data_IF_793464887396
#
_entry.id   IF_793464887396
#
_cell.length_a   1.000
_cell.length_b   1.000
_cell.length_c   1.000
_cell.angle_alpha   90.00
_cell.angle_beta   90.00
_cell.angle_gamma   90.00
#
_symmetry.space_group_name_H-M   'P 1'
#
loop_
_entity.id
_entity.type
_entity.pdbx_description
1 polymer ?
#
# COMPACT_ATOMS: atom_id res chain seq x y z
N UNK A 1 -2.55 -6.42 1.59
CA UNK A 1 -1.52 -7.05 2.13
C UNK A 1 -1.37 -6.51 3.48
N UNK A 2 -1.37 -7.68 4.53
CA UNK A 2 -0.95 -7.03 5.81
C UNK A 2 0.51 -7.99 6.14
N UNK A 3 1.27 -6.72 6.76
CA UNK A 3 2.89 -7.15 6.40
C UNK A 3 3.07 -6.89 7.97
N UNK A 4 4.11 -8.11 8.47
CA UNK A 4 4.79 -8.59 9.73
C UNK A 4 6.29 -7.53 9.73
N UNK A 5 6.30 -7.27 11.40
CA UNK A 5 7.74 -6.63 11.51
C UNK A 5 8.02 -7.02 12.80
N UNK A 6 9.41 -7.88 13.30
CA UNK A 6 9.61 -8.89 13.59
C UNK A 6 8.25 -9.45 14.76
N UNK A 7 7.65 -10.00 14.03
CA UNK A 7 6.51 -11.17 14.35
C UNK A 7 4.91 -10.33 14.44
N UNK A 8 4.98 -8.83 14.10
CA UNK A 8 4.15 -7.90 14.85
C UNK A 8 3.66 -7.46 13.52
N UNK A 9 1.79 -7.55 13.08
CA UNK A 9 1.38 -6.99 12.09
C UNK A 9 1.67 -5.66 12.20
N UNK A 10 1.98 -4.75 11.19
CA UNK A 10 2.73 -3.29 11.58
C UNK A 10 2.50 -2.54 10.68
N UNK A 11 2.29 -3.64 8.85
CA UNK A 11 1.59 -2.75 8.10
C UNK A 11 0.49 -3.32 7.03
N UNK A 12 -0.57 -1.92 7.19
CA UNK A 12 -1.76 -2.70 6.48
C UNK A 12 -1.70 -2.56 4.92
N UNK A 13 -1.42 -2.83 3.42
CA UNK A 13 -1.20 -2.54 2.50
C UNK A 13 -2.78 -2.38 1.52
N UNK A 14 -2.78 -1.72 0.87
CA UNK A 14 -4.01 -2.14 0.23
C UNK A 14 -3.81 -1.14 -0.91
N UNK A 15 -3.98 -2.28 -2.65
CA UNK A 15 -3.70 -1.97 -3.93
C UNK A 15 -4.87 -1.36 -4.92
N UNK A 16 -5.12 -0.40 -5.10
CA UNK A 16 -6.09 0.03 -6.26
C UNK A 16 -5.97 -0.21 -7.84
N UNK A 17 -6.58 -0.97 -8.22
CA UNK A 17 -6.42 -1.19 -9.83
C UNK A 17 -7.92 -0.81 -10.48
N UNK A 18 -7.27 -0.28 -11.93
CA UNK A 18 -7.97 0.10 -13.24
C UNK A 18 -8.37 -1.24 -13.43
N UNK A 19 -9.78 -1.65 -13.66
CA UNK A 19 -10.53 -2.87 -14.30
C UNK A 19 -9.90 -3.18 -15.41
N UNK A 20 -8.96 -2.67 -16.37
CA UNK A 20 -8.03 -3.00 -17.62
C UNK A 20 -7.00 -3.59 -17.08
N UNK A 21 -6.78 -3.79 -15.45
CA UNK A 21 -5.66 -4.77 -15.07
C UNK A 21 -6.32 -5.90 -14.59
N UNK A 22 -7.40 -6.06 -14.88
CA UNK A 22 -7.92 -7.70 -13.99
C UNK A 22 -7.13 -8.82 -14.21
N UNK A 23 -6.21 -8.57 -14.85
CA UNK A 23 -5.24 -9.63 -14.92
C UNK A 23 -4.63 -10.20 -14.07
N UNK A 24 -4.44 -9.12 -12.78
CA UNK A 24 -3.46 -9.11 -11.33
C UNK A 24 -4.28 -9.80 -11.08
N UNK A 25 -5.69 -10.14 -10.70
CA UNK A 25 -6.63 -11.16 -9.97
C UNK A 25 -6.51 -12.86 -9.77
N UNK A 26 -5.37 -13.06 -11.39
CA UNK A 26 -4.68 -14.19 -11.25
C UNK A 26 -3.00 -14.57 -11.18
N UNK A 27 -2.55 -13.33 -11.01
CA UNK A 27 -1.45 -13.53 -10.43
C UNK A 27 -1.59 -13.51 -8.64
N UNK A 28 -0.09 -13.74 -8.55
CA UNK A 28 1.09 -13.84 -7.63
C UNK A 28 1.29 -12.48 -6.56
N UNK A 29 0.13 -12.18 -6.11
CA UNK A 29 1.02 -10.63 -5.54
C UNK A 29 1.77 -10.54 -4.24
N UNK A 30 2.08 -11.72 -3.85
CA UNK A 30 3.05 -11.88 -2.78
C UNK A 30 4.38 -11.28 -2.98
N UNK A 31 4.73 -10.94 -4.36
CA UNK A 31 5.80 -10.47 -4.57
C UNK A 31 5.98 -8.96 -5.10
N UNK A 32 6.99 -8.73 -5.67
CA UNK A 32 6.85 -7.18 -6.32
C UNK A 32 5.52 -6.99 -7.50
N UNK A 33 4.68 -6.45 -7.47
CA UNK A 33 3.73 -5.70 -7.95
C UNK A 33 4.70 -4.95 -9.39
N UNK A 34 5.40 -4.37 -9.14
CA UNK A 34 6.56 -3.49 -10.34
C UNK A 34 6.31 -4.36 -11.41
N UNK A 35 7.35 -5.39 -10.90
CA UNK A 35 7.46 -6.76 -11.57
C UNK A 35 6.75 -7.10 -12.46
N UNK A 36 5.64 -7.31 -11.70
CA UNK A 36 4.52 -8.31 -12.59
C UNK A 36 4.17 -7.19 -13.82
N UNK A 37 4.06 -5.96 -13.19
CA UNK A 37 3.57 -4.24 -14.41
C UNK A 37 4.28 -4.56 -15.47
N UNK A 38 5.67 -4.43 -15.34
CA UNK A 38 6.76 -4.78 -16.33
C UNK A 38 6.85 -5.72 -17.09
N UNK A 39 6.54 -6.62 -16.77
CA UNK A 39 6.60 -8.03 -17.63
C UNK A 39 4.85 -8.02 -18.23
N UNK A 40 4.28 -7.05 -17.98
CA UNK A 40 3.04 -7.07 -18.92
C UNK A 40 3.00 -6.01 -19.78
N UNK A 41 4.24 -5.19 -19.84
CA UNK A 41 4.29 -4.17 -20.48
C UNK A 41 3.73 -2.76 -19.77
N UNK A 42 3.83 -2.85 -18.45
CA UNK A 42 3.25 -1.26 -17.95
C UNK A 42 4.27 -1.45 -17.07
N UNK A 43 4.76 0.17 -17.23
CA UNK A 43 6.10 0.43 -16.43
C UNK A 43 5.62 1.79 -15.74
N UNK A 44 6.03 1.66 -14.49
CA UNK A 44 5.59 3.17 -13.25
C UNK A 44 6.98 3.98 -13.72
N UNK A 45 6.20 5.05 -14.19
CA UNK A 45 7.77 6.13 -14.26
C UNK A 45 7.55 7.82 -13.52
N UNK A 46 6.31 7.84 -12.95
CA UNK A 46 6.21 8.88 -12.11
C UNK A 46 5.60 8.08 -10.55
N UNK A 47 5.76 8.89 -9.28
CA UNK A 47 5.13 8.36 -8.00
C UNK A 47 5.28 9.44 -7.25
N UNK A 48 3.81 10.10 -7.23
CA UNK A 48 3.96 10.67 -6.06
C UNK A 48 2.63 10.18 -4.61
N UNK A 49 3.24 10.77 -3.91
CA UNK A 49 3.39 10.41 -2.31
C UNK A 49 2.75 11.39 -1.10
N UNK A 50 1.33 10.81 -0.84
CA UNK A 50 1.32 12.09 0.35
C UNK A 50 1.05 11.09 1.97
N UNK A 51 1.02 12.04 2.95
CA UNK A 51 1.58 11.41 4.15
C UNK A 51 0.35 12.36 4.88
N UNK A 52 -0.49 11.21 5.56
CA UNK A 52 -1.37 12.10 5.92
C UNK A 52 -1.68 11.48 8.10
N UNK A 53 -2.07 11.24 8.78
CA UNK A 53 -2.19 11.00 10.23
C UNK A 53 -3.68 10.54 9.96
N UNK A 54 -4.26 8.92 9.92
CA UNK A 54 -5.16 8.31 10.38
C UNK A 54 -6.00 7.42 11.47
N UNK A 55 -6.89 7.64 12.15
CA UNK A 55 -7.02 6.80 13.44
C UNK A 55 -7.80 5.83 13.09
N UNK A 56 -7.46 4.52 13.83
CA UNK A 56 -7.63 2.86 13.24
C UNK A 56 -8.63 2.66 13.57
N UNK A 57 -9.55 2.32 12.31
CA UNK A 57 -11.05 1.78 11.91
C UNK A 57 -11.02 0.18 12.82
N UNK A 58 -12.11 0.11 13.35
CA UNK A 58 -12.51 -1.62 14.70
C UNK A 58 -11.87 -2.55 13.52
N UNK A 59 -11.85 -2.39 12.08
CA UNK A 59 -11.41 -3.47 11.49
C UNK A 59 -10.01 -3.30 11.35
N UNK A 60 -9.38 -2.01 11.09
CA UNK A 60 -7.50 -2.30 11.03
C UNK A 60 -7.38 -2.10 12.47
N UNK A 61 -8.13 -1.97 13.48
CA UNK A 61 -7.20 -2.34 14.85
C UNK A 61 -7.75 -3.77 15.11
N UNK A 62 -8.44 -4.23 14.13
CA UNK A 62 -8.36 -5.69 14.49
C UNK A 62 -7.33 -6.11 13.76
N UNK A 63 -6.78 -6.09 12.64
CA UNK A 63 -5.93 -6.63 11.59
C UNK A 63 -4.82 -6.16 12.43
N UNK A 64 -4.25 -5.07 12.53
CA UNK A 64 -2.86 -4.52 13.40
C UNK A 64 -2.92 -4.93 14.55
N UNK A 65 -3.71 -5.49 15.76
CA UNK A 65 -3.54 -5.62 16.70
C UNK A 65 -3.54 -4.68 17.54
N UNK A 66 -4.17 -3.54 17.20
CA UNK A 66 -4.03 -1.97 18.23
C UNK A 66 -5.42 -1.93 18.88
N UNK A 67 -5.25 -1.01 19.49
CA UNK A 67 -6.66 -0.31 19.77
C UNK A 67 -7.46 0.38 18.94
N UNK A 68 -8.66 0.29 18.48
CA UNK A 68 -9.47 1.23 17.77
C UNK A 68 -9.19 2.43 18.76
N UNK A 69 -9.53 3.38 17.23
CA UNK A 69 -8.96 5.04 16.92
C UNK A 69 -7.53 5.17 17.46
N UNK A 70 -6.43 4.16 17.73
CA UNK A 70 -5.27 4.35 17.52
C UNK A 70 -4.51 4.82 16.27
N UNK A 71 -3.56 6.59 16.19
CA UNK A 71 -3.44 7.10 15.34
C UNK A 71 -2.10 5.67 14.54
N UNK A 72 -2.01 6.00 13.24
CA UNK A 72 -1.60 5.26 12.13
C UNK A 72 -0.94 6.53 10.99
N UNK A 73 0.14 6.57 10.66
CA UNK A 73 0.36 7.02 9.26
C UNK A 73 -0.04 6.44 8.03
N UNK A 74 -0.66 6.86 7.43
CA UNK A 74 -1.57 6.97 6.34
C UNK A 74 -0.70 7.35 4.95
N UNK A 75 0.60 6.54 4.17
CA UNK A 75 0.94 7.24 3.10
C UNK A 75 -0.10 6.30 2.27
N UNK A 76 0.01 7.33 0.84
CA UNK A 76 -0.83 7.28 -0.62
C UNK A 76 0.08 7.23 -1.75
N UNK A 77 0.27 5.90 -1.93
CA UNK A 77 1.26 6.51 -3.73
C UNK A 77 0.37 6.30 -4.78
N UNK A 78 0.47 7.40 -5.70
CA UNK A 78 -0.29 7.73 -6.79
C UNK A 78 0.89 7.04 -8.21
N UNK A 79 0.57 6.33 -8.54
CA UNK A 79 1.72 5.53 -9.59
C UNK A 79 1.44 5.61 -10.88
N UNK A 80 1.89 6.85 -12.14
CA UNK A 80 1.65 7.11 -13.30
C UNK A 80 2.86 6.81 -14.59
N UNK A 81 2.47 6.25 -15.45
CA UNK A 81 3.61 6.36 -16.69
C UNK A 81 4.02 7.43 -17.06
N UNK A 82 5.03 7.30 -18.16
CA UNK A 82 5.97 8.38 -18.46
C UNK A 82 4.82 9.52 -19.69
N UNK A 83 3.62 9.17 -19.86
CA UNK A 83 2.41 10.03 -20.34
C UNK A 83 1.13 10.59 -19.70
N UNK A 84 1.61 10.36 -18.00
CA UNK A 84 0.66 11.04 -17.21
C UNK A 84 -0.32 9.67 -16.53
N UNK A 85 -0.42 9.11 -17.16
CA UNK A 85 -2.16 8.17 -17.37
C UNK A 85 -1.40 7.86 -15.85
N UNK A 86 -2.66 7.81 -14.99
CA UNK A 86 -2.84 6.52 -13.92
C UNK A 86 -2.53 5.64 -13.76
N UNK A 87 -1.72 4.32 -13.29
CA UNK A 87 -1.46 2.82 -12.91
C UNK A 87 -2.16 2.65 -12.34
N UNK A 88 -2.23 3.07 -10.69
CA UNK A 88 -2.73 2.58 -9.68
C UNK A 88 -2.41 3.46 -8.76
N UNK A 89 -2.94 3.29 -7.38
CA UNK A 89 -2.67 4.08 -6.03
C UNK A 89 -2.16 2.81 -4.97
N UNK A 90 -1.51 2.74 -4.24
CA UNK A 90 -0.72 2.09 -2.88
C UNK A 90 -1.62 2.77 -1.74
N UNK A 91 -2.46 2.33 -0.62
CA UNK A 91 -2.43 2.78 0.57
C UNK A 91 -1.83 1.78 1.29
N UNK A 92 -1.42 2.58 2.54
CA UNK A 92 -0.07 2.21 3.35
C UNK A 92 -0.72 2.72 4.82
N UNK A 93 -0.96 2.06 5.45
CA UNK A 93 -1.57 2.28 7.43
C UNK A 93 0.03 1.36 7.99
N UNK A 94 0.57 2.38 8.24
CA UNK A 94 1.83 2.31 9.48
C UNK A 94 0.98 2.13 11.14
N UNK A 95 1.47 0.99 11.65
CA UNK A 95 1.27 0.91 13.20
C UNK A 95 2.31 1.78 13.42
N UNK A 96 2.29 2.83 14.47
CA UNK A 96 3.18 4.09 14.76
C UNK A 96 3.73 3.63 15.71
N UNK A 97 3.34 2.61 16.84
CA UNK A 97 3.80 2.31 17.70
C UNK A 97 5.51 1.28 17.77
N UNK A 98 6.63 1.68 18.07
CA UNK A 98 7.85 1.26 18.06
C UNK A 98 8.38 1.36 16.62
N UNK A 99 8.08 2.49 15.78
CA UNK A 99 8.68 2.70 14.63
C UNK A 99 8.86 3.91 14.61
N UNK A 100 10.30 4.62 13.49
CA UNK A 100 10.89 5.31 13.53
C UNK A 100 10.89 5.89 12.24
N UNK A 101 10.81 6.84 11.51
CA UNK A 101 10.56 7.37 9.88
C UNK A 101 11.99 8.26 9.70
N UNK A 102 12.53 7.69 9.10
CA UNK A 102 13.99 8.30 8.50
C UNK A 102 13.53 9.04 7.16
N UNK A 103 13.29 10.45 6.88
CA UNK A 103 13.02 11.05 5.95
C UNK A 103 13.85 11.41 4.82
#
# INVERSE_FOLDING_TARGET
RLRYIDGHPSILETLYFPRKYDFLLHENLEGSVFSILHAHGITVHNSRRTLEISNASSNEAGLLEIKRNSPLLLFRDYQSDSQGNPLFVCKQLYNTQNMIFYL
#
